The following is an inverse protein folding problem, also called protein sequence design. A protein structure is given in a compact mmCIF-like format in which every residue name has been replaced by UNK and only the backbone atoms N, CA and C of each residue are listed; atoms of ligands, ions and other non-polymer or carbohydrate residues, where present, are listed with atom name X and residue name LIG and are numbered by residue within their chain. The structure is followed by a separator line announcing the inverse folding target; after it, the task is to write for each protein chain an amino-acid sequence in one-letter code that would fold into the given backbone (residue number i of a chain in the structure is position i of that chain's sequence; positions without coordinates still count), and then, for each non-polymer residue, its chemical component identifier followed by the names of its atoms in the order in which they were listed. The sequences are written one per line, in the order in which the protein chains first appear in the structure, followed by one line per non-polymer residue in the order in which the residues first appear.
data_IF_027292040164
#
_entry.id   IF_027292040164
#
_cell.length_a   1.000
_cell.length_b   1.000
_cell.length_c   1.000
_cell.angle_alpha   90.00
_cell.angle_beta   90.00
_cell.angle_gamma   90.00
#
_symmetry.space_group_name_H-M   'P 1'
#
loop_
_entity.id
_entity.type
_entity.pdbx_description
1 polymer ?
#
# COMPACT_ATOMS: atom_id res chain seq x y z
N UNK A 1 12.88 9.26 -1.10
CA UNK A 1 12.15 8.77 0.02
C UNK A 1 13.11 7.58 0.30
N UNK A 2 12.81 7.06 1.95
CA UNK A 2 13.74 6.18 2.12
C UNK A 2 13.39 4.42 1.32
N UNK A 3 14.19 3.91 0.76
CA UNK A 3 13.72 2.79 0.01
C UNK A 3 13.75 1.85 0.95
N UNK A 4 14.47 2.06 1.83
CA UNK A 4 14.80 0.89 2.99
C UNK A 4 13.68 0.47 3.68
N UNK A 5 12.74 1.49 3.96
CA UNK A 5 11.48 0.64 4.86
C UNK A 5 10.28 -0.27 3.88
N UNK A 6 10.42 0.49 2.29
CA UNK A 6 9.82 -0.07 1.53
C UNK A 6 10.32 -1.90 1.15
N UNK A 7 11.52 -1.73 1.24
CA UNK A 7 12.10 -3.25 0.93
C UNK A 7 11.98 -4.13 1.78
N UNK A 8 11.97 -3.60 3.34
CA UNK A 8 11.66 -4.09 4.70
C UNK A 8 10.18 -4.88 4.63
N UNK A 9 9.41 -4.12 3.93
CA UNK A 9 7.82 -4.06 3.72
C UNK A 9 7.86 -5.64 2.99
N UNK A 10 8.32 -5.58 2.03
CA UNK A 10 8.24 -6.26 0.30
C UNK A 10 8.67 -7.91 1.06
N UNK A 11 9.85 -7.49 2.08
CA UNK A 11 10.22 -8.56 2.57
C UNK A 11 9.35 -9.22 3.62
N UNK A 12 8.92 -8.71 4.42
CA UNK A 12 7.84 -9.02 5.27
C UNK A 12 6.84 -9.69 4.79
N UNK A 13 6.26 -9.38 3.46
CA UNK A 13 5.14 -9.77 2.35
C UNK A 13 5.49 -11.26 1.82
N UNK A 14 6.76 -10.90 1.69
CA UNK A 14 7.04 -12.52 1.12
C UNK A 14 7.40 -13.62 1.93
N UNK A 15 7.87 -13.16 3.50
CA UNK A 15 7.96 -14.22 4.55
C UNK A 15 6.59 -14.36 5.09
N UNK A 16 5.42 -14.26 4.57
CA UNK A 16 3.93 -15.04 4.91
C UNK A 16 3.93 -15.85 4.49
N UNK A 17 3.59 -17.03 5.24
CA UNK A 17 2.89 -18.12 4.56
C UNK A 17 1.52 -18.21 3.94
N UNK A 18 0.74 -19.45 3.34
CA UNK A 18 -0.36 -19.10 2.77
C UNK A 18 -1.62 -18.81 3.41
N UNK A 19 -1.17 -19.31 4.75
CA UNK A 19 -2.13 -19.50 5.99
C UNK A 19 -2.18 -17.89 6.35
N UNK A 20 -1.10 -17.10 6.94
CA UNK A 20 -0.82 -15.93 7.27
C UNK A 20 -1.52 -14.90 6.45
N UNK A 21 -1.38 -15.01 4.57
CA UNK A 21 -2.03 -14.26 4.15
C UNK A 21 -3.74 -14.33 4.10
N UNK A 22 -3.68 -15.23 4.29
CA UNK A 22 -5.51 -15.59 3.97
C UNK A 22 -6.30 -14.78 5.29
N UNK A 23 -5.75 -14.64 6.43
CA UNK A 23 -5.57 -14.45 7.54
C UNK A 23 -5.49 -12.95 7.60
N UNK A 24 -4.90 -12.17 7.12
CA UNK A 24 -4.98 -10.65 6.76
C UNK A 24 -5.93 -10.53 6.17
N UNK A 25 -5.96 -10.66 4.51
CA UNK A 25 -7.18 -10.11 3.80
C UNK A 25 -8.47 -10.54 4.63
N UNK A 26 -8.65 -11.56 5.43
CA UNK A 26 -9.60 -11.65 6.37
C UNK A 26 -10.08 -10.68 7.66
N UNK A 27 -9.10 -10.58 8.14
CA UNK A 27 -8.42 -9.51 9.45
C UNK A 27 -9.33 -7.77 8.67
N UNK A 28 -8.68 -7.76 7.14
CA UNK A 28 -8.89 -6.56 6.63
C UNK A 28 -10.55 -6.51 6.39
N UNK A 29 -11.09 -7.73 5.73
CA UNK A 29 -12.47 -7.54 4.75
C UNK A 29 -13.51 -7.50 6.22
N UNK A 30 -12.66 -7.64 7.43
CA UNK A 30 -13.63 -7.90 8.69
C UNK A 30 -13.74 -6.27 9.24
N UNK A 31 -13.16 -5.45 9.28
CA UNK A 31 -12.52 -4.28 9.65
C UNK A 31 -13.59 -3.02 8.85
N UNK A 32 -13.97 -3.17 7.77
CA UNK A 32 -14.63 -2.33 6.44
C UNK A 32 -14.15 -0.54 6.56
N UNK A 33 -13.35 -0.41 6.27
CA UNK A 33 -13.05 1.38 6.01
C UNK A 33 -12.55 1.27 4.31
N UNK A 34 -12.81 2.44 3.90
CA UNK A 34 -12.17 2.42 2.93
C UNK A 34 -10.62 2.78 2.36
N UNK A 35 -9.71 2.64 3.69
CA UNK A 35 -8.25 2.70 3.61
C UNK A 35 -7.86 1.52 3.64
N UNK A 36 -8.87 0.80 4.49
CA UNK A 36 -8.22 -0.85 4.52
C UNK A 36 -9.16 -1.52 2.70
N UNK A 37 -9.19 -0.85 2.03
CA UNK A 37 -9.49 -1.33 0.64
C UNK A 37 -7.97 -1.27 0.07
N UNK A 38 -8.22 0.04 0.13
CA UNK A 38 -6.59 0.52 -0.49
C UNK A 38 -4.81 -0.40 0.23
N UNK A 39 -5.33 -0.82 1.03
CA UNK A 39 -4.14 -1.75 2.00
C UNK A 39 -4.21 -2.95 1.75
N UNK A 40 -5.22 -3.24 1.15
CA UNK A 40 -5.35 -5.06 0.36
C UNK A 40 -5.22 -5.05 -1.09
N UNK A 41 -5.73 -3.47 -2.07
CA UNK A 41 -5.12 -3.48 -3.19
C UNK A 41 -3.38 -3.50 -3.33
N UNK A 42 -2.85 -2.84 -2.40
CA UNK A 42 -1.55 -2.32 -2.48
C UNK A 42 -0.97 -3.90 -1.85
N UNK A 43 -1.70 -4.80 -0.76
CA UNK A 43 -0.91 -6.10 -0.61
C UNK A 43 -1.00 -7.17 -1.04
N UNK A 44 -2.43 -6.95 -2.46
CA UNK A 44 -2.71 -8.15 -3.60
C UNK A 44 -1.37 -7.87 -4.42
N UNK A 45 -1.05 -6.75 -4.82
CA UNK A 45 -0.16 -6.20 -5.75
C UNK A 45 1.23 -6.67 -5.33
N UNK A 46 1.72 -6.06 -4.14
CA UNK A 46 3.21 -6.70 -3.52
C UNK A 46 2.85 -8.45 -3.55
N UNK A 47 1.96 -8.90 -3.04
CA UNK A 47 1.83 -10.55 -3.48
C UNK A 47 2.22 -11.08 -4.89
N UNK A 48 1.71 -10.50 -5.50
CA UNK A 48 1.59 -10.98 -6.58
C UNK A 48 3.05 -10.59 -7.94
N UNK A 49 3.53 -9.39 -7.47
CA UNK A 49 4.78 -8.45 -8.40
C UNK A 49 6.15 -9.44 -7.47
N UNK A 50 5.89 -9.49 -6.28
CA UNK A 50 7.08 -9.38 -5.68
C UNK A 50 8.09 -8.53 -5.22
N UNK A 51 7.90 -7.41 -5.99
CA UNK A 51 8.59 -6.25 -6.30
C UNK A 51 7.96 -5.00 -5.56
N UNK A 52 8.84 -4.11 -4.76
CA UNK A 52 8.18 -2.70 -5.26
C UNK A 52 7.89 -1.83 -6.48
N UNK A 53 6.90 -1.47 -6.92
CA UNK A 53 7.53 -0.61 -8.05
C UNK A 53 6.32 0.21 -8.00
N UNK A 54 6.70 1.46 -7.66
CA UNK A 54 5.78 2.52 -7.28
C UNK A 54 4.89 3.18 -8.84
N UNK A 55 5.51 3.14 -9.87
CA UNK A 55 5.10 3.32 -11.39
C UNK A 55 3.61 2.59 -11.67
N UNK A 56 4.28 1.58 -11.30
CA UNK A 56 2.91 0.03 -11.62
C UNK A 56 2.04 0.38 -10.41
N UNK A 57 2.22 0.67 -9.22
CA UNK A 57 1.20 1.16 -8.27
C UNK A 57 0.10 1.87 -8.74
N UNK A 58 1.02 2.69 -9.14
CA UNK A 58 -0.13 4.53 -9.40
C UNK A 58 -0.55 3.97 -10.85
N UNK A 59 -0.02 3.19 -11.48
CA UNK A 59 -1.09 3.08 -12.88
C UNK A 59 -1.61 2.45 -12.62
N UNK A 60 -1.77 1.53 -11.70
CA UNK A 60 -3.28 0.44 -11.50
C UNK A 60 -3.66 0.77 -10.25
N UNK A 61 -4.06 1.93 -9.29
CA UNK A 61 -5.16 2.74 -8.89
C UNK A 61 -5.89 3.57 -10.10
N UNK A 62 -7.18 3.52 -9.29
CA UNK A 62 -8.22 4.61 -10.45
C UNK A 62 -7.39 5.90 -9.90
N UNK A 63 -7.82 6.57 -11.02
CA UNK A 63 -7.57 8.43 -11.03
C UNK A 63 -8.16 8.97 -9.96
N UNK A 64 -9.22 8.51 -9.09
CA UNK A 64 -9.88 9.10 -7.93
C UNK A 64 -8.96 8.86 -6.61
N UNK A 65 -8.22 7.92 -6.60
CA UNK A 65 -7.39 7.96 -5.46
C UNK A 65 -5.93 8.14 -5.41
N UNK A 66 -5.52 8.58 -7.06
CA UNK A 66 -3.91 9.33 -6.97
C UNK A 66 -4.52 10.57 -6.23
N UNK A 67 -5.09 11.63 -6.30
CA UNK A 67 -5.43 12.45 -5.65
C UNK A 67 -5.49 13.14 -4.36
N UNK A 68 -5.60 11.76 -3.44
CA UNK A 68 -5.56 11.75 -2.12
C UNK A 68 -4.39 11.33 -2.16
N UNK A 69 -3.55 10.38 -2.31
CA UNK A 69 -1.69 10.68 -2.26
C UNK A 69 -1.13 11.84 -2.29
N UNK A 70 -1.97 12.66 -3.39
CA UNK A 70 -1.29 14.14 -3.63
C UNK A 70 -1.68 15.03 -2.76
N UNK A 71 -2.63 14.97 -1.95
CA UNK A 71 -3.16 16.11 -0.79
C UNK A 71 -2.12 15.73 0.30
N UNK A 72 -1.86 14.78 0.59
CA UNK A 72 -1.11 14.27 1.69
C UNK A 72 0.68 14.93 1.42
N UNK A 73 0.93 14.98 0.88
CA UNK A 73 2.22 14.98 0.01
C UNK A 73 2.19 16.83 -0.17
N UNK A 74 1.38 17.48 -0.34
CA UNK A 74 1.04 18.87 -0.69
C UNK A 74 0.56 19.45 0.82
N UNK A 75 0.34 18.63 1.68
CA UNK A 75 0.22 19.07 3.08
C UNK A 75 1.49 19.40 4.22
N UNK A 76 2.52 19.04 3.89
CA UNK A 76 3.84 18.86 4.34
C UNK A 76 4.44 20.25 4.19
N UNK A 77 4.59 20.61 2.95
CA UNK A 77 4.75 21.85 2.41
C UNK A 77 4.81 23.26 2.81
N UNK A 78 3.57 23.50 3.93
CA UNK A 78 3.09 24.90 3.73
C UNK A 78 2.89 25.10 5.94
N UNK A 79 4.11 24.58 6.38
CA UNK A 79 4.03 24.49 7.87
C UNK A 79 5.42 25.28 8.27
N UNK A 80 6.37 26.17 7.03
CA UNK A 80 7.36 26.70 7.55
C UNK A 80 7.23 28.00 6.92
N UNK A 81 6.53 28.83 7.44
CA UNK A 81 7.01 30.21 7.40
C UNK A 81 5.99 30.81 8.53
#
# INVERSE_FOLDING_TARGET
MPKQKTDDLVQLIKSLSRSEKRHFRIFVRRNQSSADILFLQLFDFLDKHQEYDEDKILNKLPESKKAVVQFESASLQTTFD
#
